data_IF_694684661793
#
_entry.id   IF_694684661793
#
_cell.length_a   1.000
_cell.length_b   1.000
_cell.length_c   1.000
_cell.angle_alpha   90.00
_cell.angle_beta   90.00
_cell.angle_gamma   90.00
#
_symmetry.space_group_name_H-M   'P 1'
#
loop_
_entity.id
_entity.type
_entity.pdbx_description
1 polymer ?
#
# COMPACT_ATOMS: atom_id res chain seq x y z
N UNK A 1 -1.81 -6.34 34.45
CA UNK A 1 -2.53 -5.23 34.36
C UNK A 1 -1.92 -5.45 32.78
N UNK A 2 -2.99 -5.46 31.93
CA UNK A 2 -3.01 -5.69 30.84
C UNK A 2 -2.55 -4.38 29.74
N UNK A 3 -1.71 -4.84 28.84
CA UNK A 3 -1.05 -3.92 28.16
C UNK A 3 -2.48 -2.62 27.01
N UNK A 4 -2.20 -1.66 27.19
CA UNK A 4 -2.76 -0.41 26.08
C UNK A 4 -3.05 -1.10 24.56
N UNK A 5 -4.26 -1.49 24.34
CA UNK A 5 -4.63 -2.15 23.11
C UNK A 5 -3.83 -1.00 21.97
N UNK A 6 -3.88 -0.16 21.69
CA UNK A 6 -3.45 0.24 20.69
C UNK A 6 -1.94 0.45 21.11
N UNK A 7 -0.93 0.47 21.92
CA UNK A 7 0.19 0.19 22.21
C UNK A 7 0.52 -1.24 21.37
N UNK A 8 -0.14 -2.09 21.50
CA UNK A 8 0.29 -3.21 21.12
C UNK A 8 -0.05 -3.58 19.56
N UNK A 9 -1.28 -2.85 18.75
CA UNK A 9 -1.46 -2.97 17.63
C UNK A 9 -0.02 -2.30 16.84
N UNK A 10 0.64 -1.12 17.48
CA UNK A 10 1.63 -0.62 16.46
C UNK A 10 2.27 -1.36 16.82
N UNK A 11 3.30 -1.90 18.03
CA UNK A 11 4.28 -2.20 18.29
C UNK A 11 4.45 -3.50 17.67
N UNK A 12 3.15 -4.52 16.80
CA UNK A 12 3.01 -5.82 15.99
C UNK A 12 3.42 -4.77 14.63
N UNK A 13 2.59 -3.87 14.62
CA UNK A 13 2.17 -3.40 13.06
C UNK A 13 4.38 -2.89 12.63
N UNK A 14 4.87 -2.52 13.49
CA UNK A 14 6.72 -2.06 13.72
C UNK A 14 7.30 -3.63 13.31
N UNK A 15 6.83 -4.43 14.05
CA UNK A 15 7.76 -5.70 14.10
C UNK A 15 7.25 -6.73 12.37
N UNK A 16 5.80 -6.28 12.14
CA UNK A 16 5.46 -7.05 10.74
C UNK A 16 6.20 -6.25 9.86
N UNK A 17 6.33 -4.57 9.61
CA UNK A 17 7.03 -4.23 8.61
C UNK A 17 8.32 -4.27 8.52
N UNK A 18 8.99 -4.60 9.68
CA UNK A 18 10.46 -5.18 10.13
C UNK A 18 11.03 -6.08 9.18
N UNK A 19 9.37 -7.61 9.36
CA UNK A 19 9.70 -8.59 8.68
C UNK A 19 9.73 -8.12 7.01
N UNK A 20 8.96 -7.34 6.87
CA UNK A 20 8.10 -7.40 5.36
C UNK A 20 9.09 -6.74 4.76
N UNK A 21 10.29 -5.71 5.09
CA UNK A 21 11.43 -5.59 5.01
C UNK A 21 12.44 -6.11 4.46
N UNK A 22 12.80 -7.11 5.53
CA UNK A 22 13.69 -7.84 5.33
C UNK A 22 13.18 -9.43 4.02
N UNK A 23 12.12 -9.37 4.03
CA UNK A 23 11.92 -10.23 2.99
C UNK A 23 11.53 -9.70 1.87
N UNK A 24 11.34 -8.27 1.59
CA UNK A 24 11.53 -7.53 -0.05
C UNK A 24 13.55 -7.81 0.11
N UNK A 25 14.17 -7.05 0.74
CA UNK A 25 15.68 -7.31 0.45
C UNK A 25 16.19 -8.54 0.06
N UNK A 26 15.67 -9.86 0.82
CA UNK A 26 16.06 -11.03 0.64
C UNK A 26 15.84 -11.12 -0.48
N UNK A 27 14.55 -11.10 -2.35
CA UNK A 27 14.15 -11.00 -2.87
C UNK A 27 14.16 -10.15 -4.22
N UNK A 28 14.90 -9.05 -3.39
CA UNK A 28 15.21 -7.39 -4.82
C UNK A 28 16.21 -7.97 -5.55
N UNK A 29 16.29 -7.90 -6.54
CA UNK A 29 17.39 -8.38 -7.34
C UNK A 29 18.99 -6.84 -7.23
N UNK A 30 17.69 -5.77 -7.56
CA UNK A 30 18.83 -4.70 -7.70
C UNK A 30 19.26 -4.06 -6.53
N UNK A 31 20.75 -4.09 -6.31
CA UNK A 31 21.54 -3.82 -5.18
C UNK A 31 21.20 -1.98 -4.40
N UNK A 32 20.36 -1.60 -5.16
CA UNK A 32 20.32 -0.04 -4.63
C UNK A 32 18.74 -0.12 -3.60
N UNK A 33 18.15 -0.86 -4.54
CA UNK A 33 16.36 -1.37 -3.80
C UNK A 33 16.88 -1.91 -2.63
N UNK A 34 17.86 -3.19 -2.67
CA UNK A 34 18.13 -4.43 -1.53
C UNK A 34 18.75 -3.09 0.01
N UNK A 35 19.03 -2.35 -0.51
CA UNK A 35 20.10 -1.66 0.94
C UNK A 35 19.48 -0.71 1.11
N UNK A 36 18.41 0.08 0.60
CA UNK A 36 17.17 0.45 1.05
C UNK A 36 16.39 -0.10 1.48
N UNK A 37 15.30 -1.55 1.40
CA UNK A 37 14.45 -2.38 2.35
C UNK A 37 15.76 -2.54 3.67
N UNK A 38 16.45 -2.77 3.29
CA UNK A 38 17.99 -3.22 4.56
C UNK A 38 17.68 -2.02 5.56
N UNK A 39 18.34 -0.84 5.10
CA UNK A 39 18.14 0.58 5.34
C UNK A 39 16.40 0.47 6.22
N UNK A 40 15.22 0.40 5.85
CA UNK A 40 13.74 0.07 6.31
C UNK A 40 13.59 -0.45 7.15
N UNK A 41 13.94 -1.96 7.04
CA UNK A 41 13.93 -2.57 8.10
C UNK A 41 15.10 -2.30 9.67
N UNK A 42 15.99 -1.55 9.59
CA UNK A 42 16.69 -1.42 10.91
C UNK A 42 16.06 0.28 11.46
N UNK A 43 15.09 0.54 10.92
CA UNK A 43 14.54 1.82 10.90
C UNK A 43 13.57 1.23 12.10
N UNK A 44 12.37 0.14 11.41
CA UNK A 44 11.64 -0.68 12.32
C UNK A 44 11.93 -1.14 13.38
N UNK A 45 12.96 -1.78 13.13
CA UNK A 45 13.62 -1.87 14.51
C UNK A 45 14.08 -1.12 15.71
N UNK A 46 14.34 -0.15 15.18
CA UNK A 46 14.25 1.01 15.93
C UNK A 46 12.92 1.61 16.50
N UNK A 47 12.27 1.46 15.53
CA UNK A 47 10.57 1.35 16.38
C UNK A 47 10.30 0.51 17.28
N UNK A 48 10.38 -0.83 17.04
CA UNK A 48 10.37 -1.87 17.67
C UNK A 48 10.82 -1.29 19.64
N UNK A 49 12.27 -1.31 19.29
CA UNK A 49 12.64 -0.93 20.88
C UNK A 49 12.40 0.14 21.21
N UNK A 50 11.99 1.32 20.78
CA UNK A 50 11.45 2.61 21.40
C UNK A 50 10.12 2.05 22.03
N UNK A 51 9.18 1.41 21.32
CA UNK A 51 7.91 1.00 21.87
C UNK A 51 8.52 -0.17 23.25
N UNK A 52 9.21 -0.74 23.48
CA UNK A 52 9.31 -1.61 24.67
C UNK A 52 9.85 -1.35 25.94
N UNK A 53 10.99 0.46 25.34
CA UNK A 53 10.93 1.23 26.39
C UNK A 53 9.69 1.97 27.16
N UNK A 54 9.11 2.42 26.32
CA UNK A 54 7.76 2.81 26.64
C UNK A 54 7.15 1.53 27.28
N UNK A 55 6.61 0.39 26.62
CA UNK A 55 5.79 -0.30 27.92
C UNK A 55 7.07 -0.35 28.84
N UNK A 56 8.19 -0.69 29.48
CA UNK A 56 8.67 -0.70 30.41
C UNK A 56 8.78 0.37 31.63
N UNK A 57 8.76 1.46 30.54
CA UNK A 57 8.77 2.82 31.46
C UNK A 57 7.34 3.15 32.10
N UNK A 58 6.53 2.70 31.73
CA UNK A 58 4.73 3.07 31.97
C UNK A 58 4.20 1.44 32.83
N UNK A 59 5.12 0.23 33.24
CA UNK A 59 5.60 -0.94 33.82
C UNK A 59 4.01 -2.14 33.49
N UNK A 60 3.80 -1.65 31.80
CA UNK A 60 3.03 -2.55 30.75
C UNK A 60 3.98 -4.00 30.47
N UNK A 61 3.31 -5.00 30.59
CA UNK A 61 4.16 -6.39 30.09
C UNK A 61 3.90 -6.12 28.36
N UNK A 62 5.58 -6.39 27.88
CA UNK A 62 5.78 -6.63 26.33
C UNK A 62 4.98 -7.48 25.87
N UNK A 63 3.76 -7.30 24.54
CA UNK A 63 2.75 -8.08 24.41
C UNK A 63 3.83 -9.61 23.65
N UNK A 64 2.88 -10.78 23.84
CA UNK A 64 3.74 -11.79 22.62
C UNK A 64 3.05 -11.38 21.69
N UNK A 65 4.46 -11.05 20.95
CA UNK A 65 4.52 -11.28 19.23
C UNK A 65 4.05 -11.98 18.06
N UNK A 66 3.17 -13.01 16.93
CA UNK A 66 3.30 -13.43 16.31
C UNK A 66 3.12 -12.53 14.93
N UNK A 67 3.96 -13.48 13.99
CA UNK A 67 3.58 -12.72 12.58
C UNK A 67 2.09 -12.84 11.99
N UNK A 68 1.77 -11.54 11.88
CA UNK A 68 0.35 -11.56 10.97
C UNK A 68 0.07 -12.32 10.19
N UNK A 69 -0.95 -12.81 9.95
CA UNK A 69 -1.36 -13.95 8.44
C UNK A 69 -0.99 -12.99 6.75
N UNK A 70 -1.24 -11.91 7.12
CA UNK A 70 -1.47 -10.40 6.81
C UNK A 70 0.63 -10.50 6.38
N UNK A 71 1.12 -10.38 6.81
CA UNK A 71 2.44 -10.00 6.78
C UNK A 71 3.57 -11.43 6.27
N UNK A 72 2.27 -12.47 6.28
CA UNK A 72 3.04 -14.25 5.70
C UNK A 72 2.76 -14.12 4.23
N UNK A 73 1.48 -13.73 3.93
CA UNK A 73 1.00 -13.58 2.72
C UNK A 73 1.57 -12.57 2.20
N UNK A 74 1.90 -11.17 1.97
CA UNK A 74 2.70 -10.03 1.10
C UNK A 74 3.92 -10.77 1.27
N UNK A 75 4.91 -11.25 2.58
CA UNK A 75 5.98 -11.71 2.02
C UNK A 75 6.05 -13.12 1.21
N UNK A 76 5.10 -14.13 0.96
CA UNK A 76 4.90 -14.83 0.12
C UNK A 76 4.77 -14.21 -1.41
N UNK A 77 4.18 -13.18 -1.42
CA UNK A 77 3.75 -12.69 -3.13
C UNK A 77 5.18 -11.88 -3.12
N UNK A 78 5.89 -11.21 -2.67
CA UNK A 78 7.18 -10.73 -2.45
C UNK A 78 8.29 -12.02 -3.62
N UNK A 79 8.42 -12.95 -2.45
CA UNK A 79 8.63 -14.38 -3.28
C UNK A 79 8.79 -14.84 -4.65
N UNK A 80 7.23 -14.96 -4.55
CA UNK A 80 6.84 -15.20 -6.01
C UNK A 80 6.57 -14.81 -6.97
N UNK A 81 6.40 -13.24 -7.05
CA UNK A 81 6.44 -12.61 -7.88
C UNK A 81 6.95 -10.98 -7.81
N UNK A 82 7.67 -10.39 -7.24
CA UNK A 82 8.77 -9.76 -6.72
C UNK A 82 8.25 -8.66 -6.11
N UNK A 83 9.43 -7.96 -5.11
CA UNK A 83 8.89 -6.78 -4.77
C UNK A 83 7.96 -5.51 -4.80
N UNK A 84 7.93 -5.77 -6.58
CA UNK A 84 6.91 -3.87 -7.01
C UNK A 84 4.95 -4.88 -6.89
N UNK A 85 4.39 -6.25 -6.69
CA UNK A 85 3.33 -6.62 -6.17
C UNK A 85 3.69 -6.03 -4.97
N UNK A 86 3.80 -5.28 -4.17
CA UNK A 86 3.80 -5.84 -2.90
C UNK A 86 3.72 -4.27 -1.95
N UNK A 87 4.79 -3.07 -3.01
CA UNK A 87 5.09 -2.18 -2.92
C UNK A 87 4.22 -1.14 -2.40
N UNK A 88 3.00 -1.54 -3.75
CA UNK A 88 1.76 -0.64 -3.50
C UNK A 88 0.84 -0.60 -2.15
N UNK A 89 1.21 -1.87 -1.67
CA UNK A 89 0.15 -2.00 -0.47
C UNK A 89 1.50 -1.71 1.05
N UNK A 90 2.55 -1.65 1.09
CA UNK A 90 3.37 -0.92 2.32
C UNK A 90 3.48 0.28 1.83
N UNK A 91 3.51 1.54 1.07
CA UNK A 91 3.53 2.85 1.04
C UNK A 91 1.87 3.03 1.38
N UNK A 92 0.61 2.67 1.15
CA UNK A 92 -0.38 2.90 1.72
C UNK A 92 -0.42 2.33 3.28
N UNK A 93 0.22 1.68 3.50
CA UNK A 93 0.51 1.06 4.87
C UNK A 93 2.16 2.32 5.88
N UNK A 94 2.59 2.65 5.14
CA UNK A 94 3.28 3.51 5.70
C UNK A 94 2.62 5.14 5.42
N UNK A 95 1.70 5.92 4.67
CA UNK A 95 0.95 6.68 5.06
C UNK A 95 -0.25 6.65 5.75
N UNK A 96 -0.77 5.68 6.00
CA UNK A 96 -1.52 5.32 7.64
C UNK A 96 -0.59 5.99 8.65
N UNK A 97 0.48 5.11 8.85
CA UNK A 97 1.09 5.11 9.89
C UNK A 97 1.89 6.71 10.63
N UNK A 98 2.08 7.47 9.16
CA UNK A 98 2.00 9.04 9.68
C UNK A 98 0.89 9.54 10.38
N UNK A 99 -0.67 9.29 9.63
CA UNK A 99 -1.53 9.64 10.01
C UNK A 99 -1.67 9.25 11.60
N UNK A 100 -1.72 8.46 12.08
CA UNK A 100 -1.74 7.25 12.85
C UNK A 100 -0.88 7.94 14.06
N UNK A 101 0.32 8.20 14.11
CA UNK A 101 1.11 8.85 14.77
C UNK A 101 1.46 9.88 14.81
N UNK A 102 0.73 11.09 13.57
CA UNK A 102 0.80 12.41 14.28
C UNK A 102 -0.55 12.60 15.44
N UNK A 103 -1.98 11.33 14.74
CA UNK A 103 -2.66 11.87 15.68
C UNK A 103 -2.19 11.26 17.60
N UNK A 104 -1.66 10.39 17.51
CA UNK A 104 -1.24 10.07 18.76
C UNK A 104 -0.17 10.66 19.46
N UNK A 105 0.55 11.69 18.79
CA UNK A 105 1.32 12.74 19.28
C UNK A 105 0.25 13.96 19.81
N UNK A 106 -0.90 13.99 18.66
CA UNK A 106 -1.60 15.44 19.20
C UNK A 106 -2.51 14.75 20.67
N UNK A 107 -2.71 13.61 21.03
CA UNK A 107 -3.40 13.10 21.90
C UNK A 107 -2.70 13.31 23.30
N UNK A 108 -1.10 12.84 23.50
CA UNK A 108 -0.50 12.52 24.36
C UNK A 108 0.31 14.25 24.70
N UNK A 109 -0.08 15.09 24.38
CA UNK A 109 0.32 16.01 24.91
C UNK A 109 1.62 16.62 25.39
N UNK A 110 2.34 17.42 25.74
CA UNK A 110 3.82 17.35 26.53
C UNK A 110 4.12 16.58 27.48
N UNK A 111 4.50 14.89 26.47
CA UNK A 111 4.74 13.75 27.46
C UNK A 111 5.74 13.33 26.37
N UNK A 112 6.68 12.32 27.06
CA UNK A 112 7.68 11.69 26.43
C UNK A 112 7.16 10.36 24.86
N UNK A 113 5.86 10.57 25.32
CA UNK A 113 5.10 9.79 24.15
C UNK A 113 4.64 10.69 23.14
N UNK A 114 4.90 11.75 22.97
CA UNK A 114 4.28 12.73 21.89
C UNK A 114 5.78 12.41 21.39
N UNK A 115 6.86 13.23 21.89
CA UNK A 115 8.20 13.27 21.20
C UNK A 115 8.49 11.77 20.40
N UNK A 116 8.44 10.66 20.95
CA UNK A 116 8.15 9.29 20.18
C UNK A 116 7.39 9.00 19.04
N UNK A 117 6.12 9.69 19.38
CA UNK A 117 5.16 9.55 18.57
C UNK A 117 5.34 10.19 17.23
N UNK A 118 6.21 11.31 17.67
CA UNK A 118 6.21 12.31 16.56
C UNK A 118 7.75 12.09 15.86
N UNK A 119 8.26 11.58 16.32
CA UNK A 119 9.53 10.92 15.75
C UNK A 119 9.54 10.00 14.70
N UNK A 120 8.43 9.22 15.50
CA UNK A 120 8.43 7.52 14.15
C UNK A 120 7.42 8.30 12.83
N UNK A 121 6.51 9.10 13.24
CA UNK A 121 5.74 9.77 11.99
C UNK A 121 6.36 10.35 11.32
N UNK A 122 7.55 10.84 11.49
CA UNK A 122 8.52 11.78 10.74
C UNK A 122 9.49 10.66 9.77
N UNK A 123 9.94 9.76 10.21
CA UNK A 123 10.79 8.14 10.10
C UNK A 123 9.49 7.10 8.92
N UNK A 124 8.54 7.37 9.15
CA UNK A 124 7.20 6.98 8.50
C UNK A 124 6.69 7.77 7.09
N UNK A 125 7.25 9.12 7.29
CA UNK A 125 7.03 9.95 6.18
C UNK A 125 8.10 10.06 5.69
N UNK A 126 9.25 9.82 5.39
CA UNK A 126 10.50 9.67 4.74
C UNK A 126 9.97 8.33 4.35
N UNK A 127 10.13 7.12 5.07
CA UNK A 127 9.47 5.75 4.35
C UNK A 127 8.62 5.86 3.22
N UNK A 128 7.43 6.59 3.45
CA UNK A 128 6.98 6.66 2.17
C UNK A 128 7.39 7.40 0.78
N UNK A 129 8.20 8.15 1.43
CA UNK A 129 8.61 9.31 0.52
C UNK A 129 9.85 8.26 -0.74
N UNK A 130 10.26 7.47 0.40
CA UNK A 130 11.50 6.55 -0.51
C UNK A 130 10.76 5.48 -1.37
N UNK A 131 9.98 5.01 -0.70
CA UNK A 131 8.96 3.93 -1.44
C UNK A 131 8.14 4.55 -2.85
N UNK A 132 7.65 5.80 -2.68
CA UNK A 132 7.06 6.42 -3.57
C UNK A 132 7.79 6.65 -4.69
N UNK A 133 9.65 7.19 -4.29
CA UNK A 133 10.36 7.23 -5.66
C UNK A 133 10.78 5.77 -6.33
N UNK A 134 10.65 4.03 -5.73
CA UNK A 134 10.74 3.37 -6.25
C UNK A 134 9.83 3.04 -6.89
N UNK A 135 8.61 3.92 -6.75
CA UNK A 135 7.33 3.66 -7.69
C UNK A 135 7.31 4.28 -9.00
N UNK A 136 8.13 5.91 -8.74
CA UNK A 136 8.03 6.45 -10.21
C UNK A 136 7.11 7.53 -9.59
N UNK A 137 6.65 7.88 -8.40
CA UNK A 137 5.85 8.44 -8.23
C UNK A 137 6.35 9.69 -7.20
N UNK A 138 5.97 11.01 -8.53
CA UNK A 138 6.16 12.49 -7.43
C UNK A 138 5.07 12.92 -7.07
N UNK A 139 5.61 13.56 -5.84
CA UNK A 139 4.43 14.42 -4.60
C UNK A 139 4.43 14.26 -3.19
N UNK A 140 3.77 14.25 -2.43
CA UNK A 140 3.76 13.78 -0.83
C UNK A 140 2.73 12.77 -0.29
N UNK A 141 3.06 11.49 -0.70
CA UNK A 141 2.10 10.28 -0.90
C UNK A 141 1.26 10.31 0.55
N UNK A 142 1.86 10.60 1.84
CA UNK A 142 0.57 10.76 2.56
C UNK A 142 -0.65 11.60 2.42
N UNK A 143 -0.56 13.07 1.70
CA UNK A 143 -1.23 13.86 1.35
C UNK A 143 -1.86 13.48 0.18
N UNK A 144 -1.47 12.63 -0.67
CA UNK A 144 -2.04 12.01 -1.85
C UNK A 144 -3.31 10.70 -1.53
N UNK A 145 -2.60 10.39 0.20
CA UNK A 145 -3.61 9.28 -0.05
C UNK A 145 -4.87 9.79 0.97
N UNK A 146 -5.30 10.78 0.52
CA UNK A 146 -7.08 10.50 1.06
C UNK A 146 -7.42 9.04 0.80
N UNK A 147 -7.11 7.93 1.17
CA UNK A 147 -7.50 6.57 1.07
C UNK A 147 -8.52 6.05 -0.09
N UNK A 148 -9.09 6.98 -1.30
CA UNK A 148 -10.09 6.44 -2.21
C UNK A 148 -9.88 6.40 -3.45
N UNK A 149 -8.79 6.01 -3.73
CA UNK A 149 -8.60 5.75 -5.07
C UNK A 149 -8.15 4.04 -5.52
N UNK A 150 -7.06 3.74 -4.95
CA UNK A 150 -6.58 2.01 -4.87
C UNK A 150 -6.90 1.55 -3.34
N UNK A 151 -7.47 2.06 -2.62
CA UNK A 151 -7.88 1.33 -1.47
C UNK A 151 -9.34 0.96 -2.23
N UNK A 152 -10.08 1.97 -2.42
CA UNK A 152 -11.29 2.01 -3.10
C UNK A 152 -11.60 1.03 -4.64
N UNK A 153 -10.65 0.79 -5.03
CA UNK A 153 -10.70 -0.24 -6.10
C UNK A 153 -10.52 -1.69 -5.70
N UNK A 154 -9.75 -1.79 -4.68
CA UNK A 154 -9.40 -2.86 -4.07
C UNK A 154 -10.50 -3.30 -3.21
N UNK A 155 -10.78 -2.84 -2.01
CA UNK A 155 -12.33 -2.97 -1.76
C UNK A 155 -13.19 -3.14 -2.79
N UNK A 156 -13.44 -1.93 -3.69
CA UNK A 156 -14.55 -2.60 -4.80
C UNK A 156 -14.78 -3.86 -5.03
N UNK A 157 -12.97 -4.47 -5.35
CA UNK A 157 -13.20 -5.59 -6.11
C UNK A 157 -13.10 -6.76 -5.12
N UNK A 158 -12.61 -6.29 -4.00
CA UNK A 158 -12.88 -7.34 -2.54
C UNK A 158 -14.29 -7.83 -2.86
N UNK A 159 -14.62 -6.58 -1.85
CA UNK A 159 -16.80 -6.44 -2.46
C UNK A 159 -17.53 -7.63 -3.66
N UNK A 160 -17.02 -6.67 -4.89
CA UNK A 160 -17.72 -7.17 -5.66
C UNK A 160 -17.33 -9.04 -6.22
N UNK A 161 -16.16 -9.85 -5.66
CA UNK A 161 -15.68 -11.19 -5.80
C UNK A 161 -16.63 -11.81 -4.32
N UNK A 162 -16.46 -10.64 -3.40
CA UNK A 162 -17.30 -11.68 -2.15
C UNK A 162 -18.75 -11.56 -2.26
N UNK A 163 -19.54 -10.68 -3.00
CA UNK A 163 -20.76 -11.09 -3.22
C UNK A 163 -21.38 -11.64 -4.32
N UNK A 164 -20.46 -11.80 -5.56
CA UNK A 164 -20.46 -13.51 -6.16
C UNK A 164 -19.92 -14.39 -6.32
N UNK A 165 -19.29 -14.53 -4.98
CA UNK A 165 -19.37 -15.87 -4.59
C UNK A 165 -19.53 -15.97 -3.97
N UNK A 166 -20.54 -15.14 -2.38
CA UNK A 166 -21.54 -15.69 -1.92
C UNK A 166 -22.60 -16.20 -2.71
N UNK A 167 -23.41 -15.55 -3.85
CA UNK A 167 -24.33 -15.80 -4.33
C UNK A 167 -23.89 -16.88 -5.68
N UNK A 168 -22.75 -17.41 -5.74
CA UNK A 168 -22.51 -18.83 -6.39
C UNK A 168 -22.85 -20.00 -5.57
N UNK A 169 -21.92 -19.49 -4.40
CA UNK A 169 -22.22 -20.53 -2.86
C UNK A 169 -24.26 -20.80 -2.67
N UNK A 170 -24.42 -19.46 -2.20
CA UNK A 170 -25.76 -19.75 -1.82
C UNK A 170 -26.42 -20.71 -2.83
N UNK A 171 -26.64 -20.25 -3.86
CA UNK A 171 -27.00 -21.03 -5.50
C UNK A 171 -26.52 -21.96 -5.47
N UNK A 172 -25.41 -22.90 -5.30
CA UNK A 172 -25.64 -24.30 -5.28
C UNK A 172 -26.03 -24.60 -3.87
N UNK A 173 -25.37 -24.27 -2.55
CA UNK A 173 -26.76 -24.95 -1.29
C UNK A 173 -28.00 -25.00 -1.76
N UNK A 174 -28.92 -24.09 -2.33
CA UNK A 174 -29.76 -24.00 -2.56
C UNK A 174 -30.93 -25.14 -3.44
N UNK A 175 -29.48 -25.50 -4.11
CA UNK A 175 -29.61 -27.01 -5.35
C UNK A 175 -29.31 -28.19 -4.53
N UNK A 176 -29.22 -27.99 -3.26
CA UNK A 176 -29.53 -29.15 -2.50
C UNK A 176 -27.82 -30.12 -2.67
N UNK A 177 -26.94 -29.70 -3.27
CA UNK A 177 -25.91 -30.12 -3.65
C UNK A 177 -24.77 -30.63 -2.28
N UNK A 178 -24.01 -31.67 -2.70
CA UNK A 178 -23.19 -32.12 -1.42
C UNK A 178 -22.40 -31.12 -0.84
N UNK A 179 -21.83 -30.82 0.55
CA UNK A 179 -21.19 -29.60 1.23
C UNK A 179 -19.26 -30.12 0.14
N UNK A 180 -19.13 -31.23 0.13
CA UNK A 180 -17.83 -31.00 -0.80
C UNK A 180 -17.79 -30.29 -1.98
N UNK A 181 -18.95 -30.00 -2.85
CA UNK A 181 -19.40 -29.78 -3.99
C UNK A 181 -19.09 -28.10 -3.72
N UNK A 182 -19.94 -27.76 -2.61
CA UNK A 182 -19.83 -26.35 -1.86
C UNK A 182 -18.47 -26.16 -2.20
N UNK A 183 -17.64 -26.28 -1.19
CA UNK A 183 -16.39 -26.20 -0.96
C UNK A 183 -15.50 -26.07 -1.98
N UNK A 184 -15.53 -26.88 -2.85
CA UNK A 184 -14.88 -27.31 -4.25
C UNK A 184 -15.25 -25.37 -4.97
N UNK A 185 -16.48 -25.70 -5.20
CA UNK A 185 -17.18 -24.37 -5.82
C UNK A 185 -16.53 -23.06 -5.72
N UNK A 186 -16.93 -22.76 -4.54
CA UNK A 186 -16.18 -21.52 -3.45
C UNK A 186 -15.19 -21.02 -3.95
N UNK A 187 -13.96 -22.13 -3.91
CA UNK A 187 -12.27 -21.83 -4.40
C UNK A 187 -12.42 -21.93 -5.41
N UNK A 188 -12.95 -22.71 -6.33
CA UNK A 188 -12.78 -22.42 -8.18
C UNK A 188 -13.14 -21.46 -8.78
N UNK A 189 -14.56 -20.43 -7.93
CA UNK A 189 -15.46 -19.04 -7.88
C UNK A 189 -14.11 -18.32 -7.53
N UNK A 190 -13.29 -18.52 -6.50
CA UNK A 190 -12.27 -17.12 -5.57
C UNK A 190 -11.44 -17.61 -7.32
N UNK A 191 -11.01 -18.35 -7.39
CA UNK A 191 -9.78 -18.47 -8.70
C UNK A 191 -10.06 -18.00 -9.74
N UNK A 192 -11.12 -17.67 -10.30
CA UNK A 192 -11.57 -17.41 -11.55
C UNK A 192 -11.60 -16.03 -11.49
N UNK A 193 -12.48 -15.51 -10.34
CA UNK A 193 -12.43 -14.56 -9.91
C UNK A 193 -11.11 -13.46 -9.79
N UNK A 194 -10.19 -14.09 -9.18
CA UNK A 194 -9.24 -12.98 -9.46
C UNK A 194 -8.23 -13.24 -10.19
N UNK A 195 -8.45 -14.08 -11.12
CA UNK A 195 -7.86 -14.56 -12.51
C UNK A 195 -8.10 -13.65 -13.64
N UNK A 196 -9.89 -13.45 -13.38
CA UNK A 196 -10.28 -12.41 -14.26
C UNK A 196 -10.02 -10.84 -13.64
N UNK A 197 -10.30 -10.72 -12.92
CA UNK A 197 -9.91 -9.28 -11.73
C UNK A 197 -8.41 -8.80 -12.37
N UNK A 198 -7.96 -9.90 -12.23
CA UNK A 198 -5.87 -9.45 -12.31
C UNK A 198 -5.58 -9.62 -14.09
N UNK A 199 -6.49 -10.40 -15.18
CA UNK A 199 -6.23 -10.21 -16.38
C UNK A 199 -7.22 -8.72 -16.85
N UNK A 200 -8.10 -8.69 -16.65
CA UNK A 200 -8.63 -7.08 -17.04
C UNK A 200 -7.92 -5.74 -16.57
N UNK A 201 -7.54 -6.06 -15.14
CA UNK A 201 -7.06 -4.44 -14.83
C UNK A 201 -5.38 -4.75 -15.23
N UNK A 202 -4.41 -6.05 -15.92
CA UNK A 202 -3.73 -5.96 -17.20
C UNK A 202 -3.93 -5.07 -18.45
N UNK A 203 -5.21 -5.47 -18.75
CA UNK A 203 -5.78 -5.14 -20.17
C UNK A 203 -5.65 -3.74 -20.24
N UNK A 204 -6.62 -3.33 -19.23
CA UNK A 204 -6.92 -1.62 -19.21
C UNK A 204 -5.49 -0.91 -19.14
N UNK A 205 -4.75 -1.65 -18.04
CA UNK A 205 -3.21 -0.49 -17.94
C UNK A 205 -2.62 -0.75 -19.16
N UNK A 206 -2.77 -1.72 -20.38
CA UNK A 206 -1.89 -1.57 -21.61
C UNK A 206 -2.54 -1.19 -22.48
N UNK A 207 -4.00 -0.60 -22.26
CA UNK A 207 -5.13 -0.15 -23.52
C UNK A 207 -4.76 1.32 -23.07
N UNK A 208 -4.57 1.89 -21.66
CA UNK A 208 -4.27 3.57 -21.26
C UNK A 208 -2.85 3.85 -21.71
N UNK A 209 -1.96 2.82 -21.60
CA UNK A 209 -0.03 2.90 -22.25
C UNK A 209 0.26 2.81 -23.72
N UNK A 210 -1.04 2.21 -24.36
CA UNK A 210 -1.24 2.35 -25.75
C UNK A 210 -1.78 4.06 -26.27
N UNK A 211 -3.24 4.32 -25.99
CA UNK A 211 -3.82 5.23 -26.07
C UNK A 211 -3.09 6.42 -25.42
N UNK A 212 -1.92 6.60 -24.08
CA UNK A 212 -1.30 7.91 -23.89
C UNK A 212 0.14 7.48 -25.11
N UNK A 213 0.74 6.76 -25.91
CA UNK A 213 1.73 6.78 -26.58
C UNK A 213 1.24 7.21 -28.13
N UNK A 214 0.42 6.96 -28.63
CA UNK A 214 -0.67 7.40 -29.47
C UNK A 214 -0.92 8.78 -29.67
N UNK A 215 -1.07 9.63 -27.67
CA UNK A 215 -1.60 10.56 -27.92
C UNK A 215 -0.33 11.56 -28.14
N UNK A 216 0.55 10.85 -27.29
CA UNK A 216 2.22 11.91 -27.91
C UNK A 216 2.97 11.62 -29.03
N UNK A 217 2.29 10.54 -29.73
CA UNK A 217 2.35 10.55 -31.16
C UNK A 217 2.10 11.81 -32.19
N UNK A 218 0.52 11.92 -31.97
CA UNK A 218 -0.50 13.13 -32.44
C UNK A 218 0.06 14.53 -32.54
N UNK A 219 0.62 14.95 -30.58
CA UNK A 219 0.83 15.78 -30.50
C UNK A 219 2.43 16.37 -31.07
N UNK A 220 3.50 15.64 -31.02
CA UNK A 220 4.33 15.47 -31.76
C UNK A 220 4.34 15.64 -33.33
N UNK A 221 3.26 15.04 -33.69
CA UNK A 221 3.08 15.64 -35.38
C UNK A 221 2.26 16.95 -35.44
N UNK A 222 1.50 17.46 -34.07
CA UNK A 222 0.55 18.90 -34.28
C UNK A 222 2.12 20.38 -34.25
N UNK A 223 2.85 19.88 -32.76
CA UNK A 223 3.91 20.48 -33.02
C UNK A 223 4.64 21.21 -34.06
N UNK A 224 4.73 19.99 -34.67
CA UNK A 224 5.57 20.08 -36.31
C UNK A 224 4.84 21.20 -37.26
N UNK A 225 3.71 20.55 -37.47
CA UNK A 225 3.14 21.02 -38.51
C UNK A 225 2.42 22.44 -37.96
N UNK A 226 2.20 22.86 -36.84
CA UNK A 226 1.03 23.85 -36.62
C UNK A 226 1.60 24.71 -35.34
N UNK A 227 3.22 24.82 -35.41
CA UNK A 227 3.72 25.10 -34.28
C UNK A 227 2.97 26.43 -33.33
N UNK A 228 2.42 27.48 -34.17
CA UNK A 228 1.64 28.58 -33.54
C UNK A 228 0.25 28.72 -32.86
N UNK A 229 -0.22 27.35 -33.68
CA UNK A 229 -1.42 26.98 -32.86
C UNK A 229 -1.14 26.34 -31.67
N UNK A 230 -0.53 25.78 -31.94
CA UNK A 230 0.28 24.87 -30.04
C UNK A 230 0.60 25.76 -29.22
N UNK A 231 0.98 26.72 -29.68
CA UNK A 231 1.78 27.74 -28.42
C UNK A 231 0.12 28.80 -27.95
N UNK A 232 -0.88 29.16 -28.95
CA UNK A 232 -1.78 29.35 -28.20
C UNK A 232 -2.09 28.42 -27.54
N UNK A 233 -2.55 27.48 -28.04
CA UNK A 233 -3.38 26.27 -26.92
C UNK A 233 -2.57 26.36 -25.69
N UNK A 234 -1.04 26.51 -25.77
CA UNK A 234 -0.46 26.15 -24.38
C UNK A 234 -0.54 27.02 -23.41
N UNK A 235 -0.40 28.55 -24.20
CA UNK A 235 -0.66 29.85 -23.49
C UNK A 235 -2.08 29.86 -22.92
N UNK A 236 -3.12 29.38 -23.26
CA UNK A 236 -4.26 29.43 -22.91
C UNK A 236 -4.59 28.09 -21.56
N UNK A 237 -3.85 26.99 -21.77
CA UNK A 237 -3.63 26.08 -21.18
C UNK A 237 -2.91 26.53 -19.51
N UNK A 238 -1.98 27.32 -19.64
CA UNK A 238 -1.09 28.18 -18.78
C UNK A 238 -1.88 28.90 -18.03
N UNK A 239 -2.46 30.20 -18.76
CA UNK A 239 -4.02 30.93 -18.33
C UNK A 239 -5.18 30.35 -17.28
N UNK A 240 -5.49 29.11 -17.81
CA UNK A 240 -6.31 28.04 -16.72
C UNK A 240 -5.85 27.89 -15.63
N UNK A 241 -4.22 27.60 -15.54
CA UNK A 241 -3.93 27.22 -14.61
C UNK A 241 -3.40 28.28 -13.93
N UNK A 242 -3.61 29.22 -14.20
CA UNK A 242 -3.57 30.41 -13.19
C UNK A 242 -2.08 31.18 -13.21
N UNK A 243 -1.62 31.05 -14.32
CA UNK A 243 -0.45 31.89 -14.76
C UNK A 243 -0.79 32.99 -15.96
N UNK A 244 -0.31 33.52 -15.36
CA UNK A 244 -0.27 35.45 -16.23
C UNK A 244 1.01 36.11 -16.48
#
# INVERSE_FOLDING_TARGET
VTADPSWVEHYCDERDAAFLYRALAAVEPDESRRTLFDRLAKVEDRHVQRWEALFAEHAQPIPQYRLSWRARMLAWMARRFGADMVLPLLLAEEGREVTAYLRLAHGAGDSPVHDAAFEIATESAEHARELSGLLGREGEPWHAGGGGGYLRSVVYGFNDGLTANFGLVAGVIGAGVSPTVVIITGIAGSIADALSMGASGYLAAKSAAEVHAHQIEMERHELQLMPEVEEEELALIYEVKGFT
#
